data_IF_214502262838
#
_entry.id   IF_214502262838
#
_cell.length_a   1.000
_cell.length_b   1.000
_cell.length_c   1.000
_cell.angle_alpha   90.00
_cell.angle_beta   90.00
_cell.angle_gamma   90.00
#
_symmetry.space_group_name_H-M   'P 1'
#
loop_
_entity.id
_entity.type
_entity.pdbx_description
1 polymer ?
#
# COMPACT_ATOMS: atom_id res chain seq x y z
N UNK A 1 -19.22 -16.19 -7.26
CA UNK A 1 -18.41 -15.48 -7.02
C UNK A 1 -17.85 -14.77 -7.18
N UNK A 2 -17.07 -14.28 -8.26
CA UNK A 2 -16.89 -12.90 -8.69
C UNK A 2 -17.14 -11.56 -8.01
N UNK A 3 -16.75 -10.93 -6.85
CA UNK A 3 -17.70 -9.67 -6.51
C UNK A 3 -17.81 -8.52 -7.26
N UNK A 4 -17.21 -8.64 -8.66
CA UNK A 4 -17.59 -7.78 -9.62
C UNK A 4 -16.61 -6.53 -9.37
N UNK A 5 -17.08 -5.59 -9.89
CA UNK A 5 -15.84 -4.42 -10.10
C UNK A 5 -14.97 -3.90 -8.47
N UNK A 6 -16.07 -4.01 -7.47
CA UNK A 6 -15.53 -3.59 -6.67
C UNK A 6 -14.64 -4.40 -5.76
N UNK A 7 -13.38 -4.04 -5.34
CA UNK A 7 -12.52 -4.76 -4.50
C UNK A 7 -12.05 -4.69 -3.61
N UNK A 8 -12.70 -4.64 -2.81
CA UNK A 8 -12.43 -3.99 -1.07
C UNK A 8 -10.91 -4.80 -0.77
N UNK A 9 -11.09 -6.12 -1.15
CA UNK A 9 -10.01 -6.71 -0.65
C UNK A 9 -8.86 -6.53 -1.01
N UNK A 10 -8.70 -5.50 -2.61
CA UNK A 10 -7.99 -5.50 -3.13
C UNK A 10 -7.15 -3.96 -2.41
N UNK A 11 -8.29 -2.71 -1.75
CA UNK A 11 -7.77 -2.16 -1.08
C UNK A 11 -7.31 -2.40 -0.01
N UNK A 12 -7.38 -3.28 1.04
CA UNK A 12 -7.04 -3.73 1.72
C UNK A 12 -6.00 -4.30 2.00
N UNK A 13 -5.29 -5.38 0.86
CA UNK A 13 -3.95 -5.79 0.15
C UNK A 13 -3.00 -4.86 0.22
N UNK A 14 -3.68 -3.52 -0.83
CA UNK A 14 -2.63 -2.79 -0.39
C UNK A 14 -2.19 -1.83 0.21
N UNK A 15 -2.85 -1.38 1.66
CA UNK A 15 -2.80 -1.03 2.57
C UNK A 15 -1.91 -2.08 3.54
N UNK A 16 -2.12 -3.45 3.65
CA UNK A 16 -1.16 -4.21 4.19
C UNK A 16 -0.10 -4.64 3.89
N UNK A 17 0.29 -4.03 2.66
CA UNK A 17 1.67 -3.68 1.60
C UNK A 17 2.75 -2.92 2.31
N UNK A 18 1.72 -1.83 2.05
CA UNK A 18 2.49 -0.09 2.80
C UNK A 18 2.70 -0.66 4.27
N UNK A 19 2.07 -1.08 5.23
CA UNK A 19 2.72 -1.62 6.37
C UNK A 19 3.61 -2.14 6.14
N UNK A 20 3.74 -2.93 5.52
CA UNK A 20 4.79 -3.81 5.42
C UNK A 20 6.43 -3.46 5.15
N UNK A 21 5.77 -2.61 4.01
CA UNK A 21 6.85 -1.54 3.41
C UNK A 21 7.22 -0.70 4.39
N UNK A 22 6.62 0.13 5.48
CA UNK A 22 6.88 0.68 6.73
C UNK A 22 7.51 -0.26 7.21
N UNK A 23 7.39 -1.19 8.10
CA UNK A 23 7.84 -1.92 9.06
C UNK A 23 9.47 -2.46 8.26
N UNK A 24 9.54 -2.87 7.28
CA UNK A 24 10.54 -3.05 6.63
C UNK A 24 11.41 -1.77 6.14
N UNK A 25 10.96 -0.65 6.28
CA UNK A 25 11.76 0.40 6.40
C UNK A 25 12.15 0.46 7.76
N UNK A 26 11.68 0.55 8.96
CA UNK A 26 12.06 0.54 10.25
C UNK A 26 12.82 -0.46 10.60
N UNK A 27 12.99 -1.60 10.18
CA UNK A 27 14.17 -2.20 10.48
C UNK A 27 15.48 -2.17 9.43
N UNK A 28 15.35 -1.45 8.40
CA UNK A 28 16.61 -1.20 7.72
C UNK A 28 17.08 -0.17 7.95
N UNK A 29 18.86 -0.84 8.26
CA UNK A 29 19.81 0.51 8.53
C UNK A 29 20.09 1.57 7.20
N UNK A 30 19.98 0.80 6.25
CA UNK A 30 20.71 1.88 5.16
C UNK A 30 19.59 2.61 4.84
N UNK A 31 20.09 3.81 4.55
CA UNK A 31 18.81 5.03 4.64
C UNK A 31 18.45 5.29 3.32
N UNK A 32 19.44 4.51 2.06
CA UNK A 32 18.29 4.46 0.70
C UNK A 32 17.20 3.63 0.44
N UNK A 33 17.87 2.21 1.36
CA UNK A 33 17.06 1.64 1.06
C UNK A 33 15.72 1.98 1.94
N UNK A 34 15.92 2.77 3.18
CA UNK A 34 14.72 3.26 3.98
C UNK A 34 13.72 4.18 3.34
N UNK A 35 14.29 5.03 2.49
CA UNK A 35 13.63 6.00 1.84
C UNK A 35 13.29 5.26 0.73
N UNK A 36 13.38 4.43 0.09
CA UNK A 36 12.87 3.73 -0.99
C UNK A 36 11.54 2.65 -0.29
N UNK A 37 11.77 1.77 0.54
CA UNK A 37 10.54 1.32 1.19
C UNK A 37 9.44 2.32 1.42
N UNK A 38 9.28 3.84 2.21
CA UNK A 38 8.62 4.69 2.31
C UNK A 38 8.56 5.26 1.37
N UNK A 39 8.78 5.15 0.13
CA UNK A 39 8.43 5.59 -1.06
C UNK A 39 7.11 4.34 -1.51
N UNK A 40 8.03 3.89 -1.09
CA UNK A 40 6.46 2.30 -2.13
C UNK A 40 5.11 2.72 -1.13
N UNK A 41 5.48 2.63 0.19
CA UNK A 41 4.85 2.61 1.14
C UNK A 41 3.38 3.07 0.83
N UNK A 42 4.07 4.56 0.47
CA UNK A 42 2.94 6.08 -0.27
C UNK A 42 2.29 5.86 -1.34
N UNK A 43 3.12 5.14 -2.49
CA UNK A 43 2.53 4.72 -3.48
C UNK A 43 1.29 3.36 -3.02
N UNK A 44 2.00 2.89 -2.49
CA UNK A 44 0.86 1.69 -2.16
C UNK A 44 -0.92 2.61 -1.78
N UNK A 45 -0.35 3.32 -0.85
CA UNK A 45 -1.42 3.81 0.03
C UNK A 45 -2.13 4.73 -0.79
N UNK A 46 -1.33 5.47 -1.74
CA UNK A 46 -1.76 6.14 -3.01
C UNK A 46 -3.06 5.61 -3.73
N UNK A 47 -2.80 4.31 -3.69
CA UNK A 47 -3.38 3.63 -5.02
C UNK A 47 -4.60 3.10 -4.13
N UNK A 48 -4.83 2.79 -3.51
CA UNK A 48 -5.49 2.28 -2.02
C UNK A 48 -6.48 3.44 -1.97
N UNK A 49 -6.47 4.84 -1.76
CA UNK A 49 -7.02 5.42 -1.82
C UNK A 49 -7.53 5.78 -3.24
N UNK A 50 -7.05 5.76 -4.61
CA UNK A 50 -7.73 6.35 -5.53
C UNK A 50 -8.88 5.54 -5.94
N UNK A 51 -8.31 3.56 -5.27
CA UNK A 51 -9.27 2.78 -5.31
C UNK A 51 -10.58 2.95 -4.81
N UNK A 52 -9.96 3.18 -3.43
CA UNK A 52 -11.28 3.23 -2.80
C UNK A 52 -12.58 4.74 -2.92
N UNK A 53 -11.43 5.57 -3.55
CA UNK A 53 -12.16 6.99 -3.85
C UNK A 53 -13.59 6.50 -5.57
N UNK A 54 -12.67 5.87 -5.82
CA UNK A 54 -13.90 5.86 -7.16
C UNK A 54 -14.94 5.10 -6.77
N UNK A 55 -15.11 4.15 -5.89
CA UNK A 55 -16.71 4.24 -5.58
C UNK A 55 -17.76 4.68 -5.02
N UNK A 56 -17.18 6.06 -4.25
CA UNK A 56 -17.97 6.93 -4.33
C UNK A 56 -18.37 7.81 -4.93
#
# INVERSE_FOLDING_TARGET
LDPGPERPDEVRALREQAQRCRRLSEATYERETRMALRAMADGFDKTADALANKRG
#
